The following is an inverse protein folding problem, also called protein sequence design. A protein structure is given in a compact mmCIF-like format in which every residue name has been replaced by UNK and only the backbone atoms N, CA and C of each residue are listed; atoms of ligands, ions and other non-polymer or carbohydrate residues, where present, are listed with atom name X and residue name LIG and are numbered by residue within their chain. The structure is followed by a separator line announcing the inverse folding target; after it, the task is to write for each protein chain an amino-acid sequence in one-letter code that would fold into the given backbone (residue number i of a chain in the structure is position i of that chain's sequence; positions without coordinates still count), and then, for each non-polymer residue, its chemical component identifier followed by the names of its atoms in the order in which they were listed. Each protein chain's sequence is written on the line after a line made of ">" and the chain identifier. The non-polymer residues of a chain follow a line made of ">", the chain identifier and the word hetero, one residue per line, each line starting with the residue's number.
data_IF_727385954501
#
_entry.id   IF_727385954501
#
_cell.length_a   1.000
_cell.length_b   1.000
_cell.length_c   1.000
_cell.angle_alpha   90.00
_cell.angle_beta   90.00
_cell.angle_gamma   90.00
#
_symmetry.space_group_name_H-M   'P 1'
#
loop_
_entity.id
_entity.type
_entity.pdbx_description
1 polymer ?
#
# COMPACT_ATOMS: atom_id res chain seq x y z
N UNK A 1 -6.95 9.50 30.12
CA UNK A 1 -6.39 10.17 28.84
C UNK A 1 -5.89 9.34 28.06
N UNK A 2 -5.35 7.86 28.16
CA UNK A 2 -4.12 7.13 27.37
C UNK A 2 -5.76 6.75 26.75
N UNK A 3 -6.66 6.01 27.14
CA UNK A 3 -7.13 5.10 26.07
C UNK A 3 -7.44 5.85 24.62
N UNK A 4 -8.31 7.20 24.82
CA UNK A 4 -8.43 7.84 23.29
C UNK A 4 -7.78 7.97 22.42
N UNK A 5 -5.83 8.19 23.22
CA UNK A 5 -4.89 8.45 22.46
C UNK A 5 -4.81 6.98 21.75
N UNK A 6 -4.93 5.93 22.22
CA UNK A 6 -4.95 4.62 22.07
C UNK A 6 -5.60 4.01 20.86
N UNK A 7 -6.84 4.60 20.87
CA UNK A 7 -8.18 4.78 19.55
C UNK A 7 -7.66 5.21 18.68
N UNK A 8 -6.87 6.77 18.50
CA UNK A 8 -6.34 7.32 17.40
C UNK A 8 -5.29 6.76 16.59
N UNK A 9 -4.40 6.03 18.19
CA UNK A 9 -3.48 5.37 17.01
C UNK A 9 -3.77 4.14 16.49
N UNK A 10 -4.58 3.67 16.46
CA UNK A 10 -5.64 1.95 15.88
C UNK A 10 -6.20 2.49 14.73
N UNK A 11 -6.53 3.97 14.65
CA UNK A 11 -7.15 4.24 13.44
C UNK A 11 -6.18 4.41 12.22
N UNK A 12 -4.93 5.11 12.61
CA UNK A 12 -3.97 5.26 11.68
C UNK A 12 -3.29 3.99 11.43
N UNK A 13 -3.23 3.37 12.52
CA UNK A 13 -2.42 2.24 11.61
C UNK A 13 -3.46 1.08 10.83
N UNK A 14 -4.99 1.43 10.77
CA UNK A 14 -5.36 0.75 9.98
C UNK A 14 -5.58 1.50 8.74
N UNK A 15 -5.47 2.88 8.47
CA UNK A 15 -5.65 3.41 7.42
C UNK A 15 -4.57 3.21 6.18
N UNK A 16 -3.30 2.51 7.11
CA UNK A 16 -2.19 1.85 5.76
C UNK A 16 -2.63 1.00 5.32
N UNK A 17 -3.13 -0.05 5.96
CA UNK A 17 -3.26 -1.46 5.65
C UNK A 17 -4.64 -1.30 4.76
N UNK A 18 -5.49 -0.65 4.92
CA UNK A 18 -6.73 -0.54 4.42
C UNK A 18 -6.45 -0.02 2.79
N UNK A 19 -5.37 0.81 2.67
CA UNK A 19 -5.08 1.00 1.17
C UNK A 19 -4.26 0.16 0.48
N UNK A 20 -3.45 -0.47 1.36
CA UNK A 20 -2.70 -1.91 0.54
C UNK A 20 -3.71 -2.65 -0.35
N UNK A 21 -4.88 -3.42 0.33
CA UNK A 21 -5.84 -4.15 0.05
C UNK A 21 -6.22 -3.46 -1.16
N UNK A 22 -6.68 -1.84 -1.04
CA UNK A 22 -6.82 -1.26 -2.46
C UNK A 22 -5.94 -1.22 -3.52
N UNK A 23 -4.99 -0.89 -3.16
CA UNK A 23 -4.07 -1.46 -3.98
C UNK A 23 -4.00 -2.68 -4.94
N UNK A 24 -3.93 -3.92 -4.34
CA UNK A 24 -3.76 -5.27 -4.63
C UNK A 24 -4.75 -5.24 -5.40
N UNK A 25 -6.15 -4.91 -5.41
CA UNK A 25 -7.58 -5.37 -6.14
C UNK A 25 -7.62 -4.44 -7.05
N UNK A 26 -6.60 -3.30 -7.22
CA UNK A 26 -6.73 -1.88 -8.22
C UNK A 26 -6.09 -2.87 -9.37
N UNK A 27 -4.36 -3.80 -8.89
CA UNK A 27 -3.60 -4.25 -9.82
C UNK A 27 -3.75 -5.60 -10.07
N UNK A 28 -4.39 -6.09 -9.19
CA UNK A 28 -4.62 -8.10 -9.14
C UNK A 28 -5.44 -8.00 -11.10
N UNK A 29 -6.05 -7.36 -11.74
CA UNK A 29 -6.26 -7.83 -12.73
C UNK A 29 -5.24 -7.33 -14.38
N UNK A 30 -4.29 -6.78 -13.78
CA UNK A 30 -2.84 -6.72 -14.41
C UNK A 30 -1.90 -7.46 -14.21
N UNK A 31 -1.74 -7.43 -12.84
CA UNK A 31 -0.24 -8.43 -11.91
C UNK A 31 -0.96 -9.23 -11.44
N UNK A 32 -1.68 -10.42 -11.63
CA UNK A 32 -2.33 -11.29 -10.89
C UNK A 32 -1.56 -12.08 -9.92
N UNK A 33 -0.25 -12.04 -9.42
CA UNK A 33 0.62 -12.46 -8.74
C UNK A 33 0.77 -11.46 -7.70
N UNK A 34 0.25 -10.32 -7.68
CA UNK A 34 0.31 -9.43 -6.97
C UNK A 34 0.31 -9.51 -5.45
N UNK A 35 1.17 -9.60 -4.36
CA UNK A 35 0.90 -9.47 -3.32
C UNK A 35 0.75 -8.74 -2.25
N UNK A 36 1.25 -8.04 -0.82
CA UNK A 36 1.68 -7.36 0.15
C UNK A 36 2.98 -7.30 0.17
N UNK A 37 3.74 -8.27 0.17
CA UNK A 37 5.31 -8.15 0.18
C UNK A 37 5.78 -7.46 -1.03
N UNK A 38 4.92 -7.32 -1.98
CA UNK A 38 5.58 -6.10 -3.09
C UNK A 38 5.62 -5.23 -3.18
N UNK A 39 4.71 -4.70 -1.75
CA UNK A 39 4.54 -3.21 -1.60
C UNK A 39 5.27 -2.48 -0.16
N UNK A 40 5.74 -1.58 -0.76
CA UNK A 40 6.60 -1.30 0.87
C UNK A 40 6.57 0.27 0.39
N UNK A 41 6.92 0.77 1.48
CA UNK A 41 6.86 2.38 2.02
C UNK A 41 8.08 2.59 0.84
N UNK A 42 7.58 4.04 0.49
CA UNK A 42 8.39 4.53 -0.20
C UNK A 42 9.03 5.48 0.37
N UNK A 43 10.22 6.44 -0.18
CA UNK A 43 10.81 7.27 0.26
C UNK A 43 10.15 8.42 -0.11
N UNK A 44 9.36 8.45 -1.28
CA UNK A 44 8.72 9.60 -1.86
C UNK A 44 7.68 9.39 -0.81
N UNK A 45 7.17 10.84 -0.14
CA UNK A 45 6.15 11.35 0.89
C UNK A 45 4.86 11.21 0.22
N UNK A 46 3.83 9.89 0.45
CA UNK A 46 2.63 9.61 -0.06
C UNK A 46 2.57 8.80 -0.77
N UNK A 47 3.62 7.96 -1.13
CA UNK A 47 3.71 6.75 -2.16
C UNK A 47 4.04 5.40 -1.90
N UNK A 48 3.75 4.44 -2.22
CA UNK A 48 3.87 3.06 -2.11
C UNK A 48 5.15 2.50 -3.18
N UNK A 49 6.19 2.02 -3.21
CA UNK A 49 6.56 1.29 -3.70
C UNK A 49 6.19 -0.11 -3.67
N UNK A 50 6.02 -0.35 -5.29
CA UNK A 50 5.26 -1.52 -5.87
C UNK A 50 6.43 -2.42 -6.59
N UNK A 51 7.32 -3.36 -6.24
CA UNK A 51 7.99 -4.11 -7.09
C UNK A 51 7.15 -5.23 -7.82
N UNK A 52 7.08 -4.90 -9.12
CA UNK A 52 6.46 -5.84 -9.88
C UNK A 52 7.77 -7.09 -10.49
N UNK A 53 7.31 -8.03 -10.44
CA UNK A 53 8.36 -9.14 -10.40
C UNK A 53 8.02 -9.99 -12.57
N UNK A 54 6.86 -9.93 -12.72
CA UNK A 54 6.39 -10.84 -13.59
C UNK A 54 5.31 -9.70 -14.83
N UNK A 55 6.09 -9.83 -16.10
CA UNK A 55 6.22 -10.19 -16.76
C UNK A 55 8.23 -9.88 -16.70
N UNK A 56 8.04 -8.55 -15.89
CA UNK A 56 9.06 -7.85 -15.96
C UNK A 56 9.41 -7.43 -14.20
N UNK A 57 10.91 -7.50 -14.00
CA UNK A 57 11.04 -6.80 -12.99
C UNK A 57 11.17 -5.33 -13.02
N UNK A 58 10.11 -4.44 -12.35
CA UNK A 58 9.95 -3.06 -12.57
C UNK A 58 9.83 -2.81 -11.53
N UNK A 59 9.48 -1.40 -11.03
CA UNK A 59 9.75 -0.50 -9.28
C UNK A 59 8.62 0.17 -10.11
N UNK A 60 6.88 0.43 -9.58
CA UNK A 60 5.96 1.08 -9.83
C UNK A 60 6.13 2.29 -8.29
N UNK A 61 5.95 3.98 -8.59
CA UNK A 61 5.31 4.36 -7.28
C UNK A 61 3.68 4.29 -7.53
N UNK A 62 3.36 3.91 -6.56
CA UNK A 62 1.54 4.03 -6.65
C UNK A 62 1.12 5.03 -5.37
N UNK A 63 0.44 5.99 -5.51
CA UNK A 63 -0.24 7.08 -4.39
C UNK A 63 -0.75 6.22 -3.07
N UNK A 64 -0.38 7.02 -2.58
CA UNK A 64 -0.83 6.44 -0.65
C UNK A 64 -2.52 6.05 -1.00
N UNK A 65 -3.07 6.61 -1.43
CA UNK A 65 -5.12 7.08 -2.09
C UNK A 65 -5.12 6.01 -2.87
N UNK A 66 -3.85 5.02 -3.51
CA UNK A 66 -4.09 4.34 -4.76
C UNK A 66 -4.96 4.70 -5.49
N UNK A 67 -5.01 6.12 -6.56
CA UNK A 67 -5.67 6.47 -7.74
C UNK A 67 -4.34 6.60 -8.48
N UNK A 68 -3.39 7.17 -8.48
CA UNK A 68 -2.26 7.35 -9.40
C UNK A 68 -0.93 6.55 -9.04
#
# INVERSE_FOLDING_TARGET
>A
MYKSLLFLFLLYANSAYANIEEIINQLQPFFPSINAEQINESQLDGFYEVIITEPRIEVMYISSDARY
#
